data_IF_574091298787
#
_entry.id   IF_574091298787
#
_cell.length_a   1.000
_cell.length_b   1.000
_cell.length_c   1.000
_cell.angle_alpha   90.00
_cell.angle_beta   90.00
_cell.angle_gamma   90.00
#
_symmetry.space_group_name_H-M   'P 1'
#
loop_
_entity.id
_entity.type
_entity.pdbx_description
1 polymer ?
#
# COMPACT_ATOMS: atom_id res chain seq x y z
N UNK A 1 4.13 -5.33 13.23
CA UNK A 1 4.69 -5.09 14.17
C UNK A 1 5.92 -6.19 15.37
N UNK A 2 5.62 -7.45 15.10
CA UNK A 2 6.23 -8.31 15.79
C UNK A 2 7.53 -8.66 15.15
N UNK A 3 7.85 -8.54 14.15
CA UNK A 3 8.87 -8.80 12.93
C UNK A 3 9.79 -7.71 13.47
N UNK A 4 9.43 -6.61 13.37
CA UNK A 4 10.57 -4.95 13.40
C UNK A 4 11.07 -5.27 14.93
N UNK A 5 10.64 -5.87 15.52
CA UNK A 5 10.69 -6.28 17.62
C UNK A 5 11.60 -7.14 17.64
N UNK A 6 11.56 -8.10 16.83
CA UNK A 6 12.41 -9.33 16.55
C UNK A 6 14.14 -8.54 15.79
N UNK A 7 13.65 -8.22 14.68
CA UNK A 7 14.83 -7.76 14.10
C UNK A 7 16.02 -6.89 15.35
N UNK A 8 15.22 -5.82 16.10
CA UNK A 8 15.60 -5.08 16.92
C UNK A 8 15.71 -5.61 18.55
N UNK A 9 15.48 -7.05 18.51
CA UNK A 9 15.84 -7.58 19.78
C UNK A 9 14.96 -6.49 20.62
N UNK A 10 13.91 -6.30 20.56
CA UNK A 10 12.97 -5.44 21.17
C UNK A 10 13.66 -4.43 21.85
N UNK A 11 14.84 -3.96 21.36
CA UNK A 11 15.15 -2.42 21.70
C UNK A 11 14.83 -1.20 21.26
N UNK A 12 13.92 -0.64 21.96
CA UNK A 12 13.25 0.54 21.62
C UNK A 12 13.87 1.60 21.03
N UNK A 13 14.69 1.98 21.70
CA UNK A 13 15.81 3.03 21.35
C UNK A 13 16.79 2.64 20.13
N UNK A 14 17.13 1.78 19.85
CA UNK A 14 17.44 1.56 18.37
C UNK A 14 16.07 1.14 17.20
N UNK A 15 14.77 0.52 18.00
CA UNK A 15 13.63 1.29 16.77
C UNK A 15 13.90 2.10 16.39
N UNK A 16 13.44 3.81 16.98
CA UNK A 16 13.65 5.06 16.61
C UNK A 16 14.71 5.35 15.90
N UNK A 17 15.94 4.75 16.48
CA UNK A 17 16.94 5.52 15.85
C UNK A 17 17.07 4.82 13.95
N UNK A 18 16.40 4.15 13.80
CA UNK A 18 16.33 3.71 12.56
C UNK A 18 15.01 3.28 12.04
N UNK A 19 14.44 3.70 12.56
CA UNK A 19 12.32 3.81 11.62
C UNK A 19 11.93 5.11 12.06
N UNK A 20 11.80 5.95 11.14
CA UNK A 20 10.54 7.21 11.29
C UNK A 20 9.10 7.08 11.00
N UNK A 21 8.22 7.31 12.03
CA UNK A 21 6.90 6.41 10.97
C UNK A 21 5.96 8.31 10.97
N UNK A 22 5.48 8.37 9.57
CA UNK A 22 4.50 9.16 9.60
C UNK A 22 2.76 9.35 9.13
N UNK A 23 1.79 9.76 9.03
CA UNK A 23 0.65 9.43 8.84
C UNK A 23 0.19 10.62 8.01
N UNK A 24 -0.59 10.86 7.02
CA UNK A 24 -1.36 11.33 6.41
C UNK A 24 -2.65 11.09 5.97
N UNK A 25 -3.21 12.10 6.09
CA UNK A 25 -5.11 11.97 5.86
C UNK A 25 -5.41 11.94 4.21
N UNK A 26 -6.39 11.46 4.15
CA UNK A 26 -6.68 11.20 2.75
C UNK A 26 -6.67 12.19 1.88
N UNK A 27 -6.95 13.78 2.14
CA UNK A 27 -6.83 14.80 1.02
C UNK A 27 -5.45 15.12 0.38
N UNK A 28 -4.19 14.74 1.69
CA UNK A 28 -3.06 14.66 1.08
C UNK A 28 -2.27 13.55 0.21
N UNK A 29 -2.88 12.40 0.36
CA UNK A 29 -2.66 10.98 -0.09
C UNK A 29 -3.21 10.97 -1.96
N UNK A 30 -4.53 11.44 -1.96
CA UNK A 30 -5.18 12.06 -3.25
C UNK A 30 -4.86 13.06 -4.10
N UNK A 31 -4.08 14.04 -2.91
CA UNK A 31 -3.36 15.03 -4.04
C UNK A 31 -1.74 14.73 -4.05
N UNK A 32 -1.11 13.46 -3.71
CA UNK A 32 -0.21 13.22 -3.93
C UNK A 32 -0.25 11.80 -5.39
N UNK A 33 -1.22 11.46 -4.94
CA UNK A 33 -1.46 10.79 -6.64
C UNK A 33 -1.58 11.32 -7.59
N UNK A 34 -2.38 12.37 -7.85
CA UNK A 34 -2.71 13.04 -8.76
C UNK A 34 -1.41 13.97 -9.06
N UNK A 35 -0.81 14.72 -8.23
CA UNK A 35 0.60 14.76 -8.99
C UNK A 35 1.50 14.16 -9.36
N UNK A 36 1.82 12.95 -9.11
CA UNK A 36 3.13 11.76 -9.23
C UNK A 36 2.50 11.43 -10.71
N UNK A 37 0.66 11.67 -10.86
CA UNK A 37 0.37 11.07 -12.86
C UNK A 37 0.82 12.43 -13.06
N UNK A 38 0.66 13.61 -12.73
CA UNK A 38 0.73 14.90 -13.52
C UNK A 38 1.76 14.87 -13.98
N UNK A 39 3.13 14.86 -13.04
CA UNK A 39 4.68 15.20 -13.19
C UNK A 39 5.41 14.09 -13.57
N UNK A 40 4.84 12.97 -12.85
CA UNK A 40 5.73 11.37 -13.54
C UNK A 40 5.53 10.88 -14.15
N UNK A 41 4.28 10.89 -14.57
CA UNK A 41 3.16 9.76 -15.24
C UNK A 41 3.62 8.33 -14.78
N UNK A 42 3.48 8.32 -13.44
CA UNK A 42 3.04 7.42 -12.78
C UNK A 42 1.71 7.25 -11.54
N UNK A 43 1.48 6.06 -12.01
CA UNK A 43 0.31 6.05 -11.02
C UNK A 43 0.14 5.03 -10.25
N UNK A 44 0.04 5.55 -9.02
CA UNK A 44 0.58 5.10 -7.84
C UNK A 44 -0.91 4.19 -6.98
N UNK A 45 -1.07 2.93 -6.19
CA UNK A 45 -2.01 3.01 -5.03
C UNK A 45 -1.82 3.91 -3.68
N UNK A 46 -3.22 4.15 -3.07
CA UNK A 46 -2.65 5.18 -1.81
C UNK A 46 -1.90 4.92 -0.97
N UNK A 47 -1.71 3.73 -0.40
CA UNK A 47 -0.39 3.26 0.20
C UNK A 47 0.58 2.97 -0.46
N UNK A 48 1.06 3.28 -1.37
CA UNK A 48 2.46 3.48 -1.80
C UNK A 48 2.47 5.17 -1.71
N UNK A 49 1.37 6.20 -2.12
CA UNK A 49 1.34 7.16 -1.72
C UNK A 49 1.89 7.82 -0.63
N UNK A 50 1.19 7.51 0.24
CA UNK A 50 1.66 7.51 1.61
C UNK A 50 3.38 7.27 1.92
N UNK A 51 4.07 5.96 1.30
CA UNK A 51 5.34 5.75 1.18
C UNK A 51 6.12 6.36 1.13
N UNK A 52 5.31 7.62 -0.29
CA UNK A 52 6.18 8.52 -0.73
C UNK A 52 6.22 9.72 -0.42
N UNK A 53 5.18 9.99 0.39
CA UNK A 53 5.08 11.26 1.34
C UNK A 53 5.64 10.78 2.30
N UNK A 54 5.98 9.95 2.87
CA UNK A 54 6.61 9.79 4.42
C UNK A 54 8.20 9.79 3.87
N UNK A 55 8.71 9.20 2.70
CA UNK A 55 10.00 9.29 2.15
C UNK A 55 10.58 10.96 1.76
N UNK A 56 9.45 11.74 1.21
CA UNK A 56 9.65 13.00 1.04
C UNK A 56 9.63 13.66 2.23
N UNK A 57 9.32 13.58 3.65
CA UNK A 57 8.60 14.24 4.50
C UNK A 57 10.15 13.79 5.54
N UNK A 58 10.06 12.66 5.69
CA UNK A 58 11.78 12.23 6.44
C UNK A 58 13.16 13.20 5.67
N UNK A 59 13.25 13.20 4.27
CA UNK A 59 14.12 13.89 3.32
C UNK A 59 14.11 15.85 4.12
N UNK A 60 13.06 15.93 3.68
CA UNK A 60 12.65 17.58 4.28
C UNK A 60 13.09 17.50 5.41
N UNK A 61 12.62 16.69 6.69
CA UNK A 61 12.70 17.38 8.15
C UNK A 61 14.42 17.11 8.29
N UNK A 62 15.40 15.96 7.65
CA UNK A 62 16.67 15.77 7.62
C UNK A 62 17.47 17.06 6.97
N UNK A 63 17.07 17.75 6.45
CA UNK A 63 17.56 18.22 5.18
C UNK A 63 18.45 17.92 4.27
N UNK A 64 18.01 16.41 3.80
CA UNK A 64 19.03 15.87 2.91
C UNK A 64 18.85 16.00 1.67
N UNK A 65 20.35 16.66 1.28
CA UNK A 65 20.86 17.46 -0.28
C UNK A 65 21.08 16.23 -0.91
N UNK A 66 21.89 15.15 -0.60
CA UNK A 66 22.39 14.11 -1.82
C UNK A 66 21.87 12.48 -1.61
N UNK A 67 20.96 12.06 -2.17
CA UNK A 67 20.14 10.82 -1.39
C UNK A 67 20.04 9.67 -2.52
N UNK A 68 19.59 8.78 -2.47
CA UNK A 68 19.17 8.03 -2.93
C UNK A 68 17.82 7.30 -2.28
N UNK A 69 16.50 7.74 -2.49
CA UNK A 69 15.29 7.11 -1.72
C UNK A 69 14.58 5.81 -2.72
N UNK A 70 14.13 5.07 -2.14
CA UNK A 70 13.32 4.10 -2.24
C UNK A 70 11.91 4.43 -1.86
N UNK A 71 10.98 4.04 -2.49
CA UNK A 71 9.74 3.34 -1.56
C UNK A 71 8.88 2.82 -2.30
N UNK A 72 8.11 1.45 -1.84
CA UNK A 72 7.85 0.37 -2.37
C UNK A 72 6.65 0.47 -2.50
N UNK A 73 6.15 0.06 -3.92
CA UNK A 73 4.35 -0.12 -4.59
C UNK A 73 4.17 -1.48 -3.89
N UNK A 74 3.43 -1.72 -2.86
CA UNK A 74 2.57 -2.85 -2.77
C UNK A 74 0.93 -3.34 -2.88
N UNK A 75 1.01 -2.54 -3.79
CA UNK A 75 -0.54 -3.01 -4.72
C UNK A 75 -0.33 -2.56 -6.05
N UNK A 76 -1.16 -2.94 -7.10
CA UNK A 76 -1.73 -2.59 -7.96
C UNK A 76 -3.05 -1.38 -7.84
N UNK A 77 -2.97 0.03 -8.47
CA UNK A 77 -3.70 1.19 -8.33
C UNK A 77 -5.14 0.28 -8.43
N UNK A 78 -5.41 -0.91 -9.67
CA UNK A 78 -6.81 -1.21 -9.70
C UNK A 78 -7.61 -1.56 -8.47
N UNK A 79 -6.84 -2.09 -7.64
CA UNK A 79 -7.33 -2.72 -6.27
C UNK A 79 -7.91 -1.28 -5.80
N UNK A 80 -7.70 -0.09 -5.99
CA UNK A 80 -8.57 1.09 -5.08
C UNK A 80 -8.78 1.49 -6.52
N UNK A 81 -9.42 1.38 -7.29
CA UNK A 81 -10.01 2.22 -8.73
C UNK A 81 -10.87 3.41 -8.54
N UNK A 82 -12.03 3.43 -7.67
CA UNK A 82 -12.32 4.42 -7.39
C UNK A 82 -11.79 5.45 -7.18
N UNK A 83 -10.91 5.26 -5.83
CA UNK A 83 -10.11 6.03 -5.27
C UNK A 83 -9.29 7.32 -6.30
N UNK A 84 -8.42 5.81 -6.51
CA UNK A 84 -7.04 6.36 -8.11
C UNK A 84 -7.95 7.41 -8.86
N UNK A 85 -8.77 6.65 -9.75
CA UNK A 85 -9.50 7.57 -11.00
C UNK A 85 -10.00 8.58 -10.19
N UNK A 86 -11.03 8.89 -9.14
CA UNK A 86 -11.48 10.20 -8.42
C UNK A 86 -9.59 11.08 -8.58
N UNK A 87 -8.88 10.37 -8.48
CA UNK A 87 -7.96 11.55 -8.41
C UNK A 87 -7.05 11.90 -9.57
N UNK A 88 -6.76 11.11 -10.06
CA UNK A 88 -6.58 11.21 -12.07
C UNK A 88 -6.95 11.59 -12.53
N UNK A 89 -8.48 11.85 -12.14
CA UNK A 89 -9.52 12.52 -13.30
C UNK A 89 -9.58 11.29 -14.65
N UNK A 90 -9.12 10.06 -14.63
CA UNK A 90 -9.11 9.25 -15.64
C UNK A 90 -9.34 8.13 -15.24
N UNK A 91 -10.06 6.69 -16.26
CA UNK A 91 -10.25 5.96 -15.69
C UNK A 91 -8.52 4.58 -15.98
N UNK A 92 -8.87 3.84 -15.19
CA UNK A 92 -7.96 2.54 -14.98
C UNK A 92 -8.18 1.67 -16.11
N UNK A 93 -7.46 1.47 -17.02
CA UNK A 93 -7.38 0.00 -17.67
C UNK A 93 -7.03 -1.49 -16.74
N UNK A 94 -8.18 -2.54 -16.79
CA UNK A 94 -7.72 -3.16 -16.11
C UNK A 94 -6.57 -4.78 -16.76
N UNK A 95 -5.78 -4.47 -15.67
CA UNK A 95 -4.73 -5.76 -16.68
C UNK A 95 -5.15 -6.97 -16.98
N UNK A 96 -4.84 -7.59 -18.07
CA UNK A 96 -5.43 -8.67 -18.79
C UNK A 96 -5.66 -9.99 -18.04
N UNK A 97 -4.67 -10.02 -16.85
CA UNK A 97 -5.17 -11.35 -15.97
C UNK A 97 -6.22 -11.04 -15.03
N UNK A 98 -6.61 -9.58 -14.70
CA UNK A 98 -7.87 -9.36 -14.03
C UNK A 98 -9.36 -9.90 -15.18
N UNK A 99 -8.98 -8.77 -16.38
CA UNK A 99 -10.18 -8.63 -17.70
C UNK A 99 -10.60 -10.20 -17.48
N UNK A 100 -9.61 -11.10 -17.46
CA UNK A 100 -9.72 -12.81 -18.12
C UNK A 100 -10.75 -13.50 -17.01
N UNK A 101 -11.08 -12.79 -15.96
CA UNK A 101 -11.34 -13.18 -14.52
C UNK A 101 -12.95 -12.33 -14.06
N UNK A 102 -13.11 -11.00 -14.78
CA UNK A 102 -14.42 -10.71 -13.98
C UNK A 102 -15.63 -10.64 -14.29
N UNK A 103 -15.99 -11.58 -15.28
CA UNK A 103 -16.94 -11.97 -15.87
C UNK A 103 -17.44 -13.25 -15.06
N UNK A 104 -16.76 -13.93 -14.27
CA UNK A 104 -16.38 -15.21 -13.47
C UNK A 104 -17.44 -14.83 -12.24
N UNK A 105 -18.21 -16.07 -12.12
CA UNK A 105 -18.93 -15.49 -10.79
C UNK A 105 -18.24 -16.20 -9.62
N UNK A 106 -18.46 -15.13 -8.50
CA UNK A 106 -18.14 -15.54 -6.98
C UNK A 106 -18.15 -16.47 -6.46
N UNK A 107 -17.08 -17.49 -6.19
CA UNK A 107 -17.74 -18.68 -5.38
C UNK A 107 -17.09 -18.45 -4.20
N UNK A 108 -17.91 -18.26 -2.93
CA UNK A 108 -17.24 -17.87 -1.71
C UNK A 108 -18.03 -18.99 -0.50
N UNK A 109 -17.35 -19.50 0.31
CA UNK A 109 -17.79 -19.73 1.49
C UNK A 109 -17.56 -19.00 2.76
N UNK A 110 -18.88 -18.58 3.41
CA UNK A 110 -18.85 -17.69 4.46
C UNK A 110 -17.95 -18.77 5.51
N UNK A 111 -17.15 -18.09 6.47
CA UNK A 111 -17.12 -18.86 7.72
C UNK A 111 -17.12 -17.80 9.00
N UNK A 112 -17.83 -18.17 9.96
CA UNK A 112 -17.94 -17.47 11.31
C UNK A 112 -16.48 -17.21 12.36
N UNK A 113 -15.84 -18.50 12.58
CA UNK A 113 -15.00 -18.53 13.45
C UNK A 113 -13.52 -19.00 12.48
N UNK A 114 -12.50 -18.52 13.51
CA UNK A 114 -11.10 -19.32 13.20
C UNK A 114 -11.16 -20.88 13.42
N UNK A 115 -11.76 -21.36 14.21
CA UNK A 115 -12.01 -22.93 13.76
C UNK A 115 -13.16 -23.28 12.98
N UNK A 116 -14.16 -23.03 12.37
CA UNK A 116 -14.79 -23.26 11.18
C UNK A 116 -13.43 -23.40 9.86
N UNK A 117 -12.64 -22.34 9.68
CA UNK A 117 -11.48 -21.86 8.84
C UNK A 117 -10.38 -23.38 8.92
N UNK A 118 -10.52 -23.35 10.19
CA UNK A 118 -9.06 -24.51 10.37
C UNK A 118 -9.42 -25.80 9.87
N UNK A 119 -10.92 -25.97 10.12
CA UNK A 119 -11.63 -27.70 10.46
C UNK A 119 -12.09 -27.74 8.53
N UNK A 120 -12.16 -26.68 8.04
CA UNK A 120 -12.34 -26.49 6.50
C UNK A 120 -10.80 -26.88 5.42
N UNK A 121 -9.94 -26.28 6.09
CA UNK A 121 -8.66 -26.37 5.33
C UNK A 121 -8.14 -27.94 5.83
N UNK A 122 -8.47 -28.36 7.09
CA UNK A 122 -7.93 -29.77 7.21
C UNK A 122 -8.39 -30.79 7.00
N UNK A 123 -9.64 -30.81 6.63
CA UNK A 123 -10.33 -31.57 5.84
C UNK A 123 -10.50 -31.45 4.38
N UNK A 124 -10.03 -30.53 3.80
CA UNK A 124 -10.15 -30.47 2.33
C UNK A 124 -9.72 -31.14 1.60
N UNK A 125 -10.25 -32.74 1.29
CA UNK A 125 -9.83 -33.35 -0.38
C UNK A 125 -9.69 -32.53 -1.58
#
# INVERSE_FOLDING_TARGET
FIRIQKIFNNDLQKIRENISGYSFDDKSTMDCIEKLNQHNNYITDPHSAIGYLGLKKYIQENNLNNFNGLFVSTAHPIKFKDTVENSIKSQLEYPDSIKSIMDREKSAKTMKSYSELKEYLMHKD
#
